data_IF_478483832245
#
_entry.id   IF_478483832245
#
_cell.length_a   1.000
_cell.length_b   1.000
_cell.length_c   1.000
_cell.angle_alpha   90.00
_cell.angle_beta   90.00
_cell.angle_gamma   90.00
#
_symmetry.space_group_name_H-M   'P 1'
#
loop_
_entity.id
_entity.type
_entity.pdbx_description
1 polymer ?
#
# COMPACT_ATOMS: atom_id res chain seq x y z
N UNK A 1 6.62 -10.27 17.65
CA UNK A 1 5.82 -9.04 18.21
C UNK A 1 4.56 -9.95 19.03
N UNK A 2 4.54 -9.46 20.44
CA UNK A 2 3.20 -9.97 20.62
C UNK A 2 1.97 -8.36 20.44
N UNK A 3 1.52 -8.17 19.15
CA UNK A 3 0.18 -7.27 19.27
C UNK A 3 -0.23 -7.25 20.23
N UNK A 4 -1.01 -8.25 21.23
CA UNK A 4 -1.59 -8.03 22.06
C UNK A 4 -1.40 -7.81 23.45
N UNK A 5 -0.47 -7.75 23.52
CA UNK A 5 0.13 -7.22 24.69
C UNK A 5 0.80 -6.05 24.27
N UNK A 6 1.22 -5.46 22.86
CA UNK A 6 1.35 -3.77 22.69
C UNK A 6 0.51 -2.95 22.59
N UNK A 7 -0.92 -3.29 21.97
CA UNK A 7 -2.02 -2.62 21.97
C UNK A 7 -2.92 -2.36 23.29
N UNK A 8 -2.57 -3.87 24.47
CA UNK A 8 -2.75 -3.56 25.96
C UNK A 8 -1.95 -2.23 26.60
N UNK A 9 -0.74 -2.21 26.48
CA UNK A 9 0.35 -1.37 27.25
C UNK A 9 0.27 0.26 26.74
N UNK A 10 0.08 -0.12 25.35
CA UNK A 10 -0.24 1.49 24.79
C UNK A 10 -1.68 2.18 24.92
N UNK A 11 -2.03 1.51 25.48
CA UNK A 11 -3.91 1.54 25.47
C UNK A 11 -4.52 2.24 24.43
N UNK A 12 -4.34 0.79 22.87
CA UNK A 12 -4.67 2.02 21.45
C UNK A 12 -6.26 1.28 21.15
N UNK A 13 -7.08 1.05 21.90
CA UNK A 13 -8.38 0.61 21.71
C UNK A 13 -8.99 1.80 22.63
N UNK A 14 -8.85 2.10 23.72
CA UNK A 14 -9.32 3.32 23.93
C UNK A 14 -8.88 4.37 24.36
N UNK A 15 -7.89 4.88 23.46
CA UNK A 15 -7.14 5.96 22.91
C UNK A 15 -7.61 5.96 21.20
N UNK A 16 -8.71 5.11 20.79
CA UNK A 16 -8.45 5.02 19.32
C UNK A 16 -9.34 6.52 18.41
N UNK A 17 -9.78 7.07 19.15
CA UNK A 17 -10.22 8.83 18.82
C UNK A 17 -8.96 9.52 18.31
N UNK A 18 -7.89 9.24 18.74
CA UNK A 18 -6.63 10.35 18.78
C UNK A 18 -5.90 10.10 17.70
N UNK A 19 -6.02 8.84 17.39
CA UNK A 19 -4.92 8.26 15.84
C UNK A 19 -5.80 7.52 15.00
N UNK A 20 -5.12 7.21 13.67
CA UNK A 20 -5.85 6.85 12.14
C UNK A 20 -5.00 5.69 12.04
N UNK A 21 -3.83 5.34 12.57
CA UNK A 21 -2.41 4.85 12.49
C UNK A 21 -1.35 5.33 13.32
N UNK A 22 -1.16 3.54 13.54
CA UNK A 22 0.30 3.30 14.88
C UNK A 22 1.86 3.05 13.73
N UNK A 23 2.74 3.66 14.06
CA UNK A 23 3.68 3.54 13.69
C UNK A 23 5.10 2.91 14.21
N UNK A 24 5.24 1.82 14.06
CA UNK A 24 6.30 0.89 15.44
C UNK A 24 7.58 1.36 13.98
N UNK A 25 8.49 1.36 14.98
CA UNK A 25 10.01 1.27 14.57
C UNK A 25 10.98 0.54 15.76
N UNK A 26 11.72 -0.34 15.33
CA UNK A 26 12.47 -1.05 16.00
C UNK A 26 13.64 -2.20 14.66
N UNK A 27 14.71 -2.42 15.53
CA UNK A 27 15.41 -3.56 14.29
C UNK A 27 15.27 -4.40 13.92
N UNK A 28 16.05 -5.25 13.27
CA UNK A 28 15.82 -6.29 12.53
C UNK A 28 15.32 -7.19 13.59
N UNK A 29 14.82 -8.38 12.89
CA UNK A 29 14.10 -9.57 13.72
C UNK A 29 13.57 -9.19 15.05
N UNK A 30 12.89 -7.82 15.34
CA UNK A 30 11.81 -7.52 15.86
C UNK A 30 10.85 -8.40 15.78
N UNK A 31 10.21 -8.68 14.38
CA UNK A 31 8.89 -9.63 14.37
C UNK A 31 7.66 -8.65 14.26
N UNK A 32 7.90 -7.25 13.57
CA UNK A 32 7.19 -7.04 13.05
C UNK A 32 6.65 -7.25 11.90
N UNK A 33 5.08 -6.85 11.91
CA UNK A 33 4.88 -6.94 10.12
C UNK A 33 4.95 -5.80 9.63
N UNK A 34 4.91 -5.85 7.99
CA UNK A 34 4.93 -4.16 7.40
C UNK A 34 3.70 -3.58 7.96
N UNK A 35 2.59 -4.16 7.31
CA UNK A 35 1.03 -3.78 8.29
C UNK A 35 0.27 -4.52 8.87
N UNK A 36 -0.43 -4.73 9.60
CA UNK A 36 -1.48 -5.52 10.09
C UNK A 36 -3.07 -4.42 10.68
N UNK A 37 -4.25 -4.98 10.10
CA UNK A 37 -5.41 -4.22 10.44
C UNK A 37 -5.99 -4.76 11.79
N UNK A 38 -6.69 -3.51 12.53
CA UNK A 38 -6.97 -4.19 13.78
C UNK A 38 -8.39 -3.39 14.15
N UNK A 39 -9.49 -4.12 14.75
CA UNK A 39 -10.95 -3.56 14.51
C UNK A 39 -11.72 -4.06 14.45
N UNK A 40 -13.26 -3.89 14.20
CA UNK A 40 -14.16 -4.77 14.41
C UNK A 40 -14.17 -5.68 13.15
N UNK A 41 -13.95 -5.39 11.82
CA UNK A 41 -14.13 -5.76 10.51
C UNK A 41 -12.55 -5.46 9.84
N UNK A 42 -11.70 -6.34 10.35
CA UNK A 42 -10.05 -5.81 9.79
C UNK A 42 -10.32 -6.76 8.75
N UNK A 43 -9.53 -6.12 7.49
CA UNK A 43 -9.32 -7.03 6.38
C UNK A 43 -7.43 -7.83 6.55
N UNK A 44 -7.62 -8.19 5.72
CA UNK A 44 -5.80 -8.57 5.49
C UNK A 44 -4.62 -7.60 4.93
N UNK A 45 -3.80 -6.92 5.56
CA UNK A 45 -2.56 -5.78 4.84
C UNK A 45 -1.65 -6.88 5.92
N UNK A 46 -0.57 -7.85 4.37
CA UNK A 46 0.49 -7.92 4.93
C UNK A 46 0.77 -8.92 6.07
N UNK A 47 -0.74 -8.95 6.89
CA UNK A 47 -0.19 -9.81 8.24
C UNK A 47 -1.94 -10.27 8.45
N UNK A 48 -2.53 -11.60 9.19
CA UNK A 48 -4.03 -11.92 9.57
C UNK A 48 -4.33 -10.75 10.70
N UNK A 49 -5.42 -10.52 9.90
CA UNK A 49 -5.85 -9.38 11.14
C UNK A 49 -6.54 -9.48 12.37
N UNK A 50 -6.22 -8.41 12.97
CA UNK A 50 -6.79 -8.82 14.41
C UNK A 50 -8.17 -8.29 14.86
N UNK A 51 -9.11 -8.76 15.42
CA UNK A 51 -10.65 -8.67 15.47
C UNK A 51 -10.40 -7.97 16.99
N UNK A 52 -10.74 -6.54 17.17
CA UNK A 52 -10.83 -5.94 18.09
C UNK A 52 -12.10 -4.91 18.43
N UNK A 53 -12.96 -4.89 19.48
CA UNK A 53 -14.51 -4.16 19.87
C UNK A 53 -14.14 -2.64 19.36
N UNK A 54 -13.45 -1.97 18.30
CA UNK A 54 -13.05 -0.80 17.75
C UNK A 54 -13.21 -0.24 16.42
N UNK A 55 -13.01 0.56 16.36
CA UNK A 55 -13.03 0.91 14.64
C UNK A 55 -11.24 0.55 13.87
N UNK A 56 -11.51 0.09 12.99
CA UNK A 56 -10.55 -0.22 12.57
C UNK A 56 -9.43 0.69 12.27
N UNK A 57 -8.47 0.29 12.11
CA UNK A 57 -6.92 1.11 12.48
C UNK A 57 -5.67 0.13 12.05
N UNK A 58 -4.63 0.80 11.89
CA UNK A 58 -3.43 -0.22 11.13
C UNK A 58 -2.17 0.44 11.65
N UNK A 59 -1.76 -0.90 11.94
CA UNK A 59 0.06 -1.08 13.21
C UNK A 59 0.96 -1.24 11.90
N UNK A 60 1.49 -0.30 11.23
CA UNK A 60 2.85 -0.35 10.25
C UNK A 60 4.05 -0.60 11.00
N UNK A 61 4.79 -1.16 11.02
CA UNK A 61 5.95 -2.11 11.29
C UNK A 61 7.21 -1.67 10.52
N UNK A 62 7.99 -0.59 11.09
CA UNK A 62 9.36 -0.57 10.36
C UNK A 62 10.51 -0.89 11.05
N UNK A 63 11.65 -1.32 9.80
CA UNK A 63 12.92 -1.39 10.18
C UNK A 63 14.07 0.04 10.08
N UNK A 64 13.96 0.27 11.25
CA UNK A 64 15.14 1.48 11.09
C UNK A 64 16.25 1.94 10.43
N UNK A 65 16.78 0.17 10.12
CA UNK A 65 18.48 0.09 9.22
C UNK A 65 18.06 0.19 8.15
N UNK A 66 16.69 0.02 7.66
CA UNK A 66 16.44 0.10 6.04
C UNK A 66 15.94 1.90 5.44
N UNK A 67 15.90 2.05 4.53
CA UNK A 67 15.74 3.25 3.99
C UNK A 67 14.00 3.37 3.69
N UNK A 68 13.91 4.61 3.23
CA UNK A 68 12.63 5.08 2.94
C UNK A 68 12.46 4.45 1.81
N UNK A 69 12.51 3.84 1.18
CA UNK A 69 12.12 3.10 -0.41
C UNK A 69 11.47 2.08 0.31
N UNK A 70 11.90 1.09 1.16
CA UNK A 70 11.11 0.05 2.11
C UNK A 70 9.99 0.36 3.07
N UNK A 71 9.92 1.63 3.44
CA UNK A 71 8.84 2.16 4.27
C UNK A 71 7.86 2.56 3.15
N UNK A 72 7.98 3.38 1.97
CA UNK A 72 7.24 3.13 1.27
C UNK A 72 6.46 2.11 0.89
N UNK A 73 7.46 1.29 0.21
CA UNK A 73 7.26 -0.56 -0.52
C UNK A 73 6.04 -0.57 0.92
N UNK A 74 6.26 -0.80 1.98
CA UNK A 74 5.36 -1.92 3.18
C UNK A 74 3.76 -1.05 3.29
N UNK A 75 3.60 0.67 2.80
CA UNK A 75 2.98 1.46 2.82
C UNK A 75 2.16 1.10 1.47
N UNK A 76 2.80 0.90 0.36
CA UNK A 76 2.09 0.30 -0.78
C UNK A 76 1.44 -0.96 -0.90
N UNK A 77 1.95 -2.07 0.06
CA UNK A 77 1.21 -3.03 -0.04
C UNK A 77 0.23 -3.15 0.71
N UNK A 78 0.32 -2.27 2.02
CA UNK A 78 -0.92 -1.96 2.48
C UNK A 78 -2.09 -1.18 1.82
N UNK A 79 -1.94 -0.44 0.93
CA UNK A 79 -2.93 0.19 -0.03
C UNK A 79 -2.88 -0.96 -1.31
N UNK A 80 -2.30 -1.99 -1.86
CA UNK A 80 -2.52 -2.77 -2.62
C UNK A 80 -3.95 -3.70 -1.98
N UNK A 81 -3.12 -4.08 -0.40
CA UNK A 81 -4.00 -5.34 -0.05
C UNK A 81 -5.64 -4.64 0.36
N UNK A 82 -5.70 -3.16 0.47
CA UNK A 82 -7.08 -2.35 0.96
C UNK A 82 -7.72 -2.60 -0.82
N UNK A 83 -7.42 -2.33 -1.65
CA UNK A 83 -7.44 -2.08 -3.12
C UNK A 83 -8.16 -3.23 -3.77
N UNK A 84 -7.20 -4.29 -3.44
CA UNK A 84 -7.69 -5.77 -3.39
C UNK A 84 -8.51 -6.33 -3.36
N UNK A 85 -9.38 -5.62 -1.67
CA UNK A 85 -10.47 -6.38 -1.35
C UNK A 85 -11.25 -5.46 -1.79
N UNK A 86 -11.44 -4.24 -1.47
CA UNK A 86 -13.02 -3.41 -2.12
C UNK A 86 -12.84 -3.72 -3.26
N UNK A 87 -11.99 -3.84 -4.51
CA UNK A 87 -11.96 -3.65 -5.73
C UNK A 87 -11.45 -4.72 -6.65
N UNK A 88 -11.38 -5.69 -6.45
CA UNK A 88 -10.29 -6.98 -6.61
C UNK A 88 -10.47 -7.26 -8.35
N UNK A 89 -11.79 -6.96 -9.22
CA UNK A 89 -11.37 -7.27 -10.39
C UNK A 89 -10.72 -5.85 -11.27
N UNK A 90 -11.18 -4.76 -10.59
CA UNK A 90 -11.04 -3.28 -10.75
C UNK A 90 -9.48 -2.94 -10.99
N UNK A 91 -8.58 -3.22 -9.08
CA UNK A 91 -7.63 -3.02 -9.24
C UNK A 91 -6.74 -4.01 -10.28
N UNK A 92 -7.26 -5.44 -10.50
CA UNK A 92 -5.81 -6.17 -10.90
C UNK A 92 -6.06 -5.88 -12.56
N UNK A 93 -7.26 -4.94 -12.99
CA UNK A 93 -7.11 -4.47 -14.55
C UNK A 93 -6.40 -3.32 -14.40
N UNK A 94 -5.93 -2.31 -13.54
CA UNK A 94 -5.20 -1.28 -13.55
C UNK A 94 -3.79 -1.89 -13.30
N UNK A 95 -4.08 -2.57 -12.38
CA UNK A 95 -2.28 -3.42 -12.35
C UNK A 95 -1.04 -3.91 -13.41
N UNK A 96 -2.21 -4.96 -14.23
CA UNK A 96 -2.10 -5.14 -15.60
C UNK A 96 -1.40 -3.88 -16.75
N UNK A 97 -1.93 -2.69 -16.12
CA UNK A 97 -1.69 -1.54 -16.95
C UNK A 97 -1.10 -0.48 -16.34
N UNK A 98 -0.95 -0.58 -15.37
CA UNK A 98 0.57 0.55 -14.29
C UNK A 98 1.64 -0.31 -13.71
N UNK A 99 1.22 -1.54 -13.52
CA UNK A 99 2.36 -1.96 -12.82
C UNK A 99 2.02 -2.72 -11.61
N UNK A 100 2.49 -3.39 -10.87
CA UNK A 100 2.29 -3.48 -9.35
C UNK A 100 3.52 -2.85 -8.45
N UNK A 101 3.18 -3.29 -7.32
CA UNK A 101 4.35 -2.36 -6.26
C UNK A 101 5.74 -3.08 -6.70
N UNK A 102 5.95 -4.40 -7.13
CA UNK A 102 7.60 -5.00 -7.06
C UNK A 102 7.63 -4.96 -8.65
N UNK A 103 6.63 -4.68 -9.93
CA UNK A 103 6.82 -4.92 -11.39
C UNK A 103 6.13 -3.51 -11.71
N UNK A 104 7.15 -2.74 -12.32
CA UNK A 104 6.90 -1.66 -13.54
C UNK A 104 5.69 -2.17 -14.48
N UNK A 105 5.15 -1.32 -15.39
CA UNK A 105 4.35 -2.08 -16.45
C UNK A 105 5.29 -1.99 -17.21
N UNK A 106 6.44 -2.03 -17.54
CA UNK A 106 7.22 -2.00 -18.76
C UNK A 106 8.18 -3.35 -18.63
N UNK A 107 7.92 -3.98 -17.69
CA UNK A 107 8.97 -5.77 -17.60
C UNK A 107 8.08 -6.66 -16.89
N UNK A 108 8.33 -7.88 -16.79
CA UNK A 108 7.81 -8.74 -16.04
C UNK A 108 8.83 -9.28 -15.03
N UNK A 109 9.89 -8.63 -14.64
CA UNK A 109 10.87 -8.66 -13.30
C UNK A 109 10.15 -8.18 -12.29
N UNK A 110 10.42 -8.67 -11.44
CA UNK A 110 10.77 -7.81 -9.43
C UNK A 110 11.70 -7.23 -9.92
N UNK A 111 11.74 -6.16 -9.14
CA UNK A 111 12.41 -4.95 -9.02
C UNK A 111 13.02 -4.49 -9.98
N UNK A 112 12.53 -4.62 -11.06
CA UNK A 112 13.78 -4.08 -12.44
C UNK A 112 12.93 -2.78 -12.62
N UNK A 113 13.48 -1.96 -11.54
CA UNK A 113 13.16 -0.37 -11.81
C UNK A 113 14.08 0.27 -13.07
N UNK A 114 15.02 -0.08 -13.24
CA UNK A 114 15.98 0.58 -13.86
C UNK A 114 15.66 -0.02 -15.39
N UNK A 115 14.81 -0.29 -16.08
CA UNK A 115 14.04 -0.96 -17.19
C UNK A 115 13.85 0.13 -17.84
N UNK A 116 14.92 0.46 -19.09
CA UNK A 116 14.62 1.35 -19.93
C UNK A 116 13.81 1.26 -21.62
N UNK A 117 12.87 -0.51 -21.40
CA UNK A 117 12.34 -0.54 -21.91
C UNK A 117 10.60 -0.22 -22.40
N UNK A 118 10.34 0.67 -23.60
CA UNK A 118 9.31 1.45 -23.73
C UNK A 118 8.02 0.42 -24.31
N UNK A 119 6.84 0.79 -23.00
CA UNK A 119 5.90 -0.19 -23.06
C UNK A 119 4.40 1.13 -22.76
N UNK A 120 3.52 1.12 -23.21
CA UNK A 120 2.10 1.10 -22.84
C UNK A 120 1.19 1.17 -21.75
N UNK A 121 1.71 2.10 -20.79
CA UNK A 121 0.58 2.71 -19.75
C UNK A 121 -0.75 2.95 -19.84
N UNK A 122 -1.88 2.57 -19.03
CA UNK A 122 -3.52 3.83 -18.89
C UNK A 122 -3.13 4.33 -17.36
N UNK A 123 -3.07 5.34 -17.43
CA UNK A 123 -4.10 6.13 -15.93
C UNK A 123 -5.54 5.67 -15.82
N UNK A 124 -6.19 5.02 -14.65
CA UNK A 124 -7.41 5.20 -14.57
C UNK A 124 -8.46 6.21 -13.12
N UNK A 125 -9.42 6.23 -13.51
CA UNK A 125 -9.78 7.11 -12.47
C UNK A 125 -10.50 5.95 -11.26
N UNK A 126 -10.38 6.84 -10.23
CA UNK A 126 -11.70 6.03 -9.15
C UNK A 126 -12.61 7.17 -9.56
N UNK A 127 -14.06 5.92 -8.84
CA UNK A 127 -14.11 4.79 -8.26
C UNK A 127 -14.37 3.41 -9.35
N UNK A 128 -14.35 3.74 -10.48
CA UNK A 128 -14.46 2.48 -12.01
C UNK A 128 -13.65 2.20 -12.26
N UNK A 129 -11.77 2.83 -11.80
CA UNK A 129 -10.90 2.29 -12.83
C UNK A 129 -11.14 2.41 -14.01
N UNK A 130 -11.96 3.77 -14.52
CA UNK A 130 -12.07 4.05 -15.97
C UNK A 130 -10.82 4.60 -16.24
N UNK A 131 -10.26 4.00 -17.74
CA UNK A 131 -9.01 4.45 -18.13
C UNK A 131 -9.22 6.54 -18.45
N UNK A 132 -8.25 7.01 -18.07
CA UNK A 132 -7.80 8.47 -18.46
C UNK A 132 -7.61 8.92 -19.85
N UNK A 133 -7.12 7.73 -20.49
CA UNK A 133 -6.18 7.89 -21.83
C UNK A 133 -7.05 6.26 -22.44
N UNK A 134 -8.13 6.15 -23.05
CA UNK A 134 -8.09 4.85 -23.97
C UNK A 134 -7.03 4.22 -25.56
N UNK A 135 -5.52 5.35 -25.36
CA UNK A 135 -5.08 4.70 -26.19
C UNK A 135 -3.41 4.13 -25.87
N UNK A 136 -3.86 5.19 -24.10
CA UNK A 136 -2.59 4.78 -22.95
C UNK A 136 -1.05 5.90 -23.99
N UNK A 137 -0.46 5.72 -22.89
CA UNK A 137 0.69 6.96 -23.14
C UNK A 137 2.16 5.37 -23.33
N UNK A 138 3.17 5.89 -24.14
CA UNK A 138 4.40 5.19 -24.10
C UNK A 138 5.41 6.24 -23.37
N UNK A 139 6.06 4.87 -22.27
CA UNK A 139 6.88 5.30 -21.84
C UNK A 139 8.10 4.39 -21.07
N UNK A 140 8.78 4.48 -20.10
CA UNK A 140 9.69 3.53 -19.45
C UNK A 140 10.45 4.42 -18.34
N UNK A 141 11.26 3.62 -17.30
CA UNK A 141 12.10 3.87 -16.30
C UNK A 141 12.22 5.41 -16.21
N UNK A 142 11.95 6.14 -17.17
CA UNK A 142 12.38 7.41 -17.19
C UNK A 142 11.43 8.69 -15.99
N UNK A 143 9.95 7.99 -16.00
CA UNK A 143 9.00 8.78 -15.15
C UNK A 143 8.96 8.27 -14.01
N UNK A 144 10.07 7.98 -13.51
CA UNK A 144 10.08 7.70 -12.00
C UNK A 144 11.62 7.72 -11.57
N UNK A 145 12.62 8.20 -12.33
CA UNK A 145 14.26 8.56 -12.32
C UNK A 145 15.03 7.25 -12.18
N UNK A 146 14.39 5.47 -12.71
CA UNK A 146 14.73 4.85 -12.35
C UNK A 146 15.65 4.26 -11.41
N UNK A 147 14.72 4.66 -10.51
CA UNK A 147 15.51 3.75 -9.36
C UNK A 147 13.98 3.27 -8.43
N UNK A 148 14.23 2.85 -6.98
CA UNK A 148 13.20 1.86 -6.52
C UNK A 148 12.06 2.28 -5.44
N UNK A 149 13.36 3.84 -5.26
CA UNK A 149 12.15 4.89 -4.35
C UNK A 149 11.21 5.89 -5.49
N UNK A 150 11.75 6.17 -6.46
CA UNK A 150 11.61 6.50 -7.38
C UNK A 150 9.81 6.37 -8.23
N UNK A 151 10.40 5.05 -8.42
CA UNK A 151 9.10 4.01 -8.62
C UNK A 151 7.57 3.86 -7.69
N UNK A 152 8.07 4.00 -6.63
CA UNK A 152 7.47 3.53 -5.39
C UNK A 152 6.75 4.70 -5.65
N UNK A 153 6.73 6.10 -5.21
CA UNK A 153 6.76 7.29 -4.82
C UNK A 153 5.70 7.49 -6.51
N UNK A 154 6.40 7.38 -7.65
CA UNK A 154 5.63 7.26 -8.88
C UNK A 154 4.25 6.90 -8.99
N UNK A 155 4.29 4.83 -8.60
CA UNK A 155 2.96 4.37 -8.23
C UNK A 155 2.25 4.83 -7.52
N UNK A 156 2.39 5.30 -5.97
CA UNK A 156 1.41 5.71 -5.17
C UNK A 156 1.29 7.18 -5.94
N UNK A 157 1.51 8.35 -6.38
CA UNK A 157 0.93 9.25 -7.09
C UNK A 157 -0.07 8.86 -8.37
N UNK A 158 -0.02 7.51 -9.25
CA UNK A 158 -0.48 7.42 -10.06
C UNK A 158 -1.72 6.30 -9.79
N UNK A 159 -1.76 6.24 -8.29
CA UNK A 159 -3.28 5.79 -8.06
C UNK A 159 -4.55 6.69 -8.26
N UNK A 160 -5.56 6.26 -8.89
CA UNK A 160 -6.48 6.87 -9.24
C UNK A 160 -6.66 7.74 -8.41
N UNK A 161 -7.22 8.73 -8.50
CA UNK A 161 -7.52 10.16 -7.95
C UNK A 161 -9.06 9.69 -6.80
N UNK A 162 -8.71 10.05 -5.34
CA UNK A 162 -9.98 10.33 -4.62
C UNK A 162 -9.48 8.56 -3.83
N UNK A 163 -8.81 7.93 -4.37
CA UNK A 163 -8.81 6.30 -3.78
C UNK A 163 -8.60 6.47 -2.67
N UNK A 164 -7.11 7.97 -2.09
CA UNK A 164 -6.62 8.29 -0.50
C UNK A 164 -8.35 8.08 0.58
N UNK A 165 -9.01 8.22 0.18
CA UNK A 165 -10.28 8.53 0.78
C UNK A 165 -10.66 6.72 1.30
N UNK A 166 -10.74 6.21 0.67
CA UNK A 166 -11.11 4.62 0.58
C UNK A 166 -10.08 3.91 1.44
N UNK A 167 -8.49 4.39 1.66
CA UNK A 167 -7.49 3.89 2.06
C UNK A 167 -7.20 4.44 3.41
N UNK A 168 -7.72 4.63 3.67
CA UNK A 168 -8.33 6.41 4.83
C UNK A 168 -8.92 6.58 5.43
N UNK A 169 -10.41 5.92 4.94
CA UNK A 169 -11.75 5.47 5.25
C UNK A 169 -11.94 4.40 6.04
N UNK A 170 -10.77 3.41 5.84
CA UNK A 170 -11.29 2.14 6.43
C UNK A 170 -11.57 2.16 8.00
N UNK A 171 -12.11 3.17 8.34
CA UNK A 171 -13.09 3.79 9.55
C UNK A 171 -14.21 2.95 9.19
N UNK A 172 -15.52 2.69 8.64
CA UNK A 172 -16.62 2.30 8.95
C UNK A 172 -17.40 1.69 7.84
N UNK A 173 -16.73 0.31 7.65
CA UNK A 173 -16.94 -0.60 6.93
C UNK A 173 -17.52 -1.85 7.97
#
# INVERSE_FOLDING_TARGET
MNYDKFIQDFHLIERRGEYDEVHIWGGPYFGFYESRMIGRNPIFCNAPPLVRPCNNFVIMGFNYERGISEALEAFAHRVESILAHNYPTMFRAYQRQVGTVHIPFNTTKDYDWSNETMARYRNYLFPNFTPTNLLGRMANCQEWGCTGIGYMQWWLRNLPKNVWKTILEVKNV
#
